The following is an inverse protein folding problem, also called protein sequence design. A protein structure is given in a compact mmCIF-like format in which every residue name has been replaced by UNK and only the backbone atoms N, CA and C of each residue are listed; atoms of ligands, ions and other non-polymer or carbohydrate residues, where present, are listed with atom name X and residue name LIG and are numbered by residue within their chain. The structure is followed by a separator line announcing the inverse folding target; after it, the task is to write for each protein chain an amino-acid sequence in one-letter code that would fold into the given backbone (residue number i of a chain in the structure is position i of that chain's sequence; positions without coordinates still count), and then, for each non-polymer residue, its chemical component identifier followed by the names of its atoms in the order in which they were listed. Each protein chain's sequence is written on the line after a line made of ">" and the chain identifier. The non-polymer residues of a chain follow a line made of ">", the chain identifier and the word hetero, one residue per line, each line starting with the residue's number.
data_IF_700568182483
#
_entry.id   IF_700568182483
#
_cell.length_a   1.000
_cell.length_b   1.000
_cell.length_c   1.000
_cell.angle_alpha   90.00
_cell.angle_beta   90.00
_cell.angle_gamma   90.00
#
_symmetry.space_group_name_H-M   'P 1'
#
loop_
_entity.id
_entity.type
_entity.pdbx_description
1 polymer ?
#
# COMPACT_ATOMS: atom_id res chain seq x y z
N UNK A 1 -41.64 -62.12 -4.23
CA UNK A 1 -41.67 -61.85 -4.17
C UNK A 1 -40.42 -60.73 -4.42
N UNK A 2 -40.36 -60.22 -5.25
CA UNK A 2 -38.62 -59.34 -5.29
C UNK A 2 -38.67 -57.97 -4.00
N UNK A 3 -37.82 -58.01 -3.21
CA UNK A 3 -37.52 -56.79 -2.47
C UNK A 3 -36.31 -55.88 -3.26
N UNK A 4 -36.61 -54.81 -3.73
CA UNK A 4 -36.37 -53.26 -4.44
C UNK A 4 -35.44 -52.61 -3.02
N UNK A 5 -34.18 -53.19 -3.35
CA UNK A 5 -33.01 -52.55 -2.69
C UNK A 5 -33.09 -51.26 -2.91
N UNK A 6 -33.69 -50.00 -2.75
CA UNK A 6 -33.39 -48.73 -3.02
C UNK A 6 -31.94 -48.08 -2.56
N UNK A 7 -31.07 -48.11 -3.30
CA UNK A 7 -29.32 -47.57 -2.53
C UNK A 7 -29.74 -45.73 -3.12
N UNK A 8 -30.25 -45.20 -2.11
CA UNK A 8 -29.84 -43.44 -2.20
C UNK A 8 -28.54 -43.26 -2.11
N UNK A 9 -28.11 -42.79 -3.10
CA UNK A 9 -26.62 -42.57 -3.12
C UNK A 9 -26.75 -40.99 -3.20
N UNK A 10 -26.29 -40.81 -1.80
CA UNK A 10 -26.18 -39.51 -1.65
C UNK A 10 -24.54 -38.90 -2.48
N UNK A 11 -24.79 -38.36 -3.23
CA UNK A 11 -23.70 -37.44 -3.80
C UNK A 11 -23.52 -36.23 -2.67
N UNK A 12 -22.47 -36.09 -2.23
CA UNK A 12 -22.11 -35.04 -1.10
C UNK A 12 -21.36 -34.24 -2.17
N UNK A 13 -22.17 -33.35 -3.01
CA UNK A 13 -21.31 -32.05 -3.07
C UNK A 13 -20.61 -31.19 -2.36
N UNK A 14 -19.29 -31.88 -2.36
CA UNK A 14 -18.36 -30.73 -1.42
C UNK A 14 -18.17 -29.38 -2.07
N UNK A 15 -19.03 -28.70 -2.06
CA UNK A 15 -18.94 -26.90 -2.70
C UNK A 15 -17.67 -26.44 -2.01
N UNK A 16 -16.53 -26.28 -2.36
CA UNK A 16 -15.26 -25.21 -1.44
C UNK A 16 -15.91 -24.54 -1.51
N UNK A 17 -16.35 -23.73 -0.60
CA UNK A 17 -16.92 -22.40 -0.52
C UNK A 17 -15.24 -21.84 -0.07
N UNK A 18 -15.25 -20.89 -1.42
CA UNK A 18 -13.98 -19.92 -1.14
C UNK A 18 -14.79 -18.83 -0.49
N UNK A 19 -13.81 -18.05 0.82
CA UNK A 19 -15.10 -17.26 1.46
C UNK A 19 -14.39 -15.74 1.00
N UNK A 20 -15.52 -15.28 0.41
CA UNK A 20 -14.54 -13.92 0.03
C UNK A 20 -15.58 -13.10 0.69
N UNK A 21 -15.12 -11.61 0.58
CA UNK A 21 -15.77 -10.25 1.69
C UNK A 21 -16.00 -9.83 0.80
N UNK A 22 -17.31 -8.87 0.85
CA UNK A 22 -17.90 -8.68 -0.21
C UNK A 22 -18.41 -7.00 0.64
N UNK A 23 -18.32 -6.02 -0.28
CA UNK A 23 -18.69 -4.73 1.05
C UNK A 23 -19.05 -3.82 -0.31
N UNK A 24 -20.78 -3.75 0.20
CA UNK A 24 -21.37 -2.78 -1.18
C UNK A 24 -22.16 -1.92 -0.80
N UNK A 25 -22.08 -0.52 -0.93
CA UNK A 25 -23.18 0.28 -0.11
C UNK A 25 -24.63 0.19 0.00
N UNK A 26 -25.16 0.62 0.91
CA UNK A 26 -26.92 -0.35 1.15
C UNK A 26 -27.62 0.31 0.00
N UNK A 27 -28.60 -0.79 -0.09
CA UNK A 27 -29.89 -0.12 -1.11
C UNK A 27 -30.81 1.46 -0.89
N UNK A 28 -30.47 1.90 0.36
CA UNK A 28 -30.90 2.85 0.96
C UNK A 28 -30.27 4.15 0.59
N UNK A 29 -28.51 4.42 -0.04
CA UNK A 29 -27.90 5.39 -0.25
C UNK A 29 -27.42 5.51 0.64
N UNK A 30 -26.42 4.75 1.11
CA UNK A 30 -25.07 5.27 2.46
C UNK A 30 -24.07 3.90 2.18
N UNK A 31 -22.70 5.12 2.16
CA UNK A 31 -21.94 3.85 2.31
C UNK A 31 -21.69 2.95 3.31
N UNK A 32 -20.75 1.55 3.20
CA UNK A 32 -20.72 0.78 3.96
C UNK A 32 -19.00 0.63 4.17
N UNK A 33 -18.73 0.10 5.14
CA UNK A 33 -17.29 -0.56 5.32
C UNK A 33 -16.98 -1.54 6.59
N UNK A 34 -15.92 -2.01 6.55
CA UNK A 34 -15.06 -2.76 6.94
C UNK A 34 -14.58 -1.91 8.13
N UNK A 35 -14.54 -1.40 9.25
CA UNK A 35 -12.97 -0.53 10.25
C UNK A 35 -12.34 -1.32 10.88
N UNK A 36 -10.99 -1.56 10.90
CA UNK A 36 -10.26 -2.19 11.33
C UNK A 36 -8.78 -1.53 11.87
N UNK A 37 -8.63 -1.80 13.08
CA UNK A 37 -7.71 -1.04 14.70
C UNK A 37 -7.23 -1.86 15.26
N UNK A 38 -5.82 -1.51 15.16
CA UNK A 38 -4.79 -2.62 15.74
C UNK A 38 -5.19 -4.19 15.68
N UNK A 39 -5.76 -4.38 14.53
CA UNK A 39 -6.47 -6.25 14.44
C UNK A 39 -5.97 -6.67 12.88
N UNK A 40 -6.13 -7.84 12.86
CA UNK A 40 -5.70 -8.60 11.39
C UNK A 40 -7.06 -8.91 11.21
N UNK A 41 -6.68 -8.58 9.77
CA UNK A 41 -8.07 -9.09 9.12
C UNK A 41 -7.75 -10.14 7.75
N UNK A 42 -8.08 -11.74 8.11
CA UNK A 42 -8.08 -12.29 7.33
C UNK A 42 -8.98 -12.77 5.92
N UNK A 43 -8.78 -13.11 4.75
CA UNK A 43 -9.67 -13.71 3.59
C UNK A 43 -9.24 -14.61 2.73
N UNK A 44 -9.64 -15.92 2.83
CA UNK A 44 -9.01 -16.66 1.93
C UNK A 44 -9.48 -16.37 0.78
N UNK A 45 -10.32 -15.98 0.11
CA UNK A 45 -10.31 -15.49 -1.07
C UNK A 45 -10.91 -14.37 -1.53
N UNK A 46 -11.21 -13.57 -2.44
CA UNK A 46 -11.00 -12.33 -2.90
C UNK A 46 -12.12 -11.68 -2.67
N UNK A 47 -11.55 -10.46 -2.67
CA UNK A 47 -12.60 -9.22 -2.12
C UNK A 47 -13.07 -8.36 -3.30
N UNK A 48 -14.31 -8.37 -2.97
CA UNK A 48 -15.33 -7.02 -3.82
C UNK A 48 -15.32 -5.69 -3.10
N UNK A 49 -15.15 -4.91 -3.15
CA UNK A 49 -15.66 -3.42 -2.73
C UNK A 49 -16.47 -2.80 -3.59
N UNK A 50 -17.43 -2.38 -4.05
CA UNK A 50 -18.24 -2.09 -5.13
C UNK A 50 -18.72 -0.22 -4.79
N UNK A 51 -19.28 0.29 -5.73
CA UNK A 51 -19.86 1.75 -5.07
C UNK A 51 -21.03 1.76 -6.17
N UNK A 52 -21.85 2.18 -5.56
CA UNK A 52 -22.96 2.15 -6.46
C UNK A 52 -23.19 3.08 -7.89
N UNK A 53 -23.71 3.10 -8.90
CA UNK A 53 -23.82 3.41 -10.14
C UNK A 53 -23.38 4.99 -10.33
N UNK A 54 -24.21 5.50 -9.34
CA UNK A 54 -24.14 7.56 -9.56
C UNK A 54 -22.58 7.74 -8.65
N UNK A 55 -21.41 6.72 -8.09
CA UNK A 55 -20.57 7.38 -7.31
C UNK A 55 -20.71 7.89 -6.39
N UNK A 56 -21.79 8.13 -5.64
CA UNK A 56 -21.65 8.50 -4.06
C UNK A 56 -21.19 7.88 -3.03
N UNK A 57 -21.93 6.77 -3.15
CA UNK A 57 -21.96 5.48 -2.31
C UNK A 57 -20.83 4.51 -2.45
N UNK A 58 -19.86 4.23 -1.50
CA UNK A 58 -19.31 3.08 -2.15
C UNK A 58 -18.76 1.89 -0.09
N UNK A 59 -18.67 0.67 -0.67
CA UNK A 59 -18.39 -0.27 -0.46
C UNK A 59 -17.05 0.05 0.43
N UNK A 60 -16.15 -0.08 1.63
CA UNK A 60 -14.60 0.35 1.59
C UNK A 60 -14.41 -0.48 3.26
N UNK A 61 -12.72 -0.69 3.34
CA UNK A 61 -12.01 -1.21 4.11
C UNK A 61 -11.27 -0.04 4.76
N UNK A 62 -11.24 0.57 5.98
CA UNK A 62 -10.47 1.26 6.68
C UNK A 62 -9.68 0.53 7.42
N UNK A 63 -8.45 0.70 6.82
CA UNK A 63 -7.10 0.21 8.06
C UNK A 63 -6.44 1.02 8.78
N UNK A 64 -6.51 1.08 10.25
CA UNK A 64 -6.12 2.14 10.71
C UNK A 64 -5.02 1.66 11.90
N UNK A 65 -3.80 2.51 12.55
CA UNK A 65 -2.73 1.83 13.28
C UNK A 65 -2.06 0.19 12.53
N UNK A 66 -2.06 -0.39 13.40
CA UNK A 66 -1.35 -1.45 13.12
C UNK A 66 -2.34 -2.48 12.53
N UNK A 67 -3.37 -1.97 11.95
CA UNK A 67 -4.35 -2.61 11.34
C UNK A 67 -4.14 -3.98 10.09
N UNK A 68 -3.73 -4.54 9.42
CA UNK A 68 -3.42 -5.12 8.14
C UNK A 68 -4.49 -6.41 7.89
N UNK A 69 -4.54 -6.37 6.49
CA UNK A 69 -5.41 -7.24 5.40
C UNK A 69 -4.67 -8.44 5.03
N UNK A 70 -4.72 -10.02 5.48
CA UNK A 70 -3.85 -10.45 4.89
C UNK A 70 -4.93 -11.18 4.01
N UNK A 71 -4.35 -11.58 3.03
CA UNK A 71 -5.51 -12.36 1.39
C UNK A 71 -4.78 -13.98 1.55
N UNK A 72 -5.22 -15.10 1.91
CA UNK A 72 -5.48 -16.38 1.30
C UNK A 72 -4.43 -16.50 -0.15
N UNK A 73 -3.70 -17.45 -0.77
CA UNK A 73 -3.29 -18.01 -1.51
C UNK A 73 -4.14 -18.17 -2.75
N UNK A 74 -5.37 -17.97 -2.75
CA UNK A 74 -6.57 -18.41 -3.99
C UNK A 74 -6.60 -16.84 -3.93
N UNK A 75 -6.50 -16.10 -3.50
CA UNK A 75 -6.62 -15.20 -4.24
C UNK A 75 -5.91 -14.25 -5.23
N UNK A 76 -6.65 -14.47 -6.44
CA UNK A 76 -5.15 -13.71 -6.99
C UNK A 76 -5.78 -12.34 -8.16
N UNK A 77 -6.94 -12.43 -8.03
CA UNK A 77 -7.65 -10.76 -7.92
C UNK A 77 -8.61 -9.93 -6.79
N UNK A 78 -8.76 -8.58 -7.11
CA UNK A 78 -9.78 -8.08 -6.20
C UNK A 78 -10.79 -7.40 -7.25
N UNK A 79 -11.76 -7.21 -6.80
CA UNK A 79 -12.52 -6.31 -7.48
C UNK A 79 -13.40 -5.28 -7.04
N UNK A 80 -14.47 -4.62 -7.78
CA UNK A 80 -14.79 -3.20 -7.39
C UNK A 80 -14.14 -1.80 -7.70
N UNK A 81 -15.27 -0.90 -7.67
CA UNK A 81 -14.84 0.06 -7.30
C UNK A 81 -14.41 1.34 -5.90
N UNK A 82 -14.67 0.76 -4.89
CA UNK A 82 -14.66 0.86 -3.76
C UNK A 82 -13.02 0.99 -3.25
N UNK A 83 -13.08 1.38 -2.04
CA UNK A 83 -11.19 1.66 -1.58
C UNK A 83 -11.22 1.06 -0.19
N UNK A 84 -9.56 0.33 -0.22
CA UNK A 84 -9.12 -0.08 0.89
C UNK A 84 -8.42 0.78 0.62
N UNK A 85 -8.46 1.98 2.24
CA UNK A 85 -7.66 3.14 2.88
C UNK A 85 -7.13 2.50 3.95
N UNK A 86 -5.57 3.02 3.65
CA UNK A 86 -4.13 2.49 4.33
C UNK A 86 -3.56 3.58 4.82
N UNK A 87 -3.54 3.86 6.31
CA UNK A 87 -2.70 4.84 6.82
C UNK A 87 -1.38 4.69 7.05
N UNK A 88 -0.72 5.49 6.31
CA UNK A 88 0.79 5.21 6.87
C UNK A 88 1.46 6.67 7.19
N UNK A 89 2.42 6.31 7.99
CA UNK A 89 2.55 7.69 9.55
C UNK A 89 4.41 7.55 8.80
N UNK A 90 5.26 8.62 8.62
CA UNK A 90 6.21 9.45 8.21
C UNK A 90 5.99 10.87 9.34
N UNK A 91 7.58 10.48 9.69
CA UNK A 91 8.33 12.12 9.84
C UNK A 91 9.05 12.71 9.15
N UNK A 92 9.10 12.61 7.73
CA UNK A 92 9.56 13.21 6.84
C UNK A 92 8.81 14.56 6.56
N UNK A 93 9.33 15.57 6.47
CA UNK A 93 9.61 16.77 6.00
C UNK A 93 9.55 17.42 4.80
N UNK A 94 9.18 18.43 4.35
CA UNK A 94 9.25 18.65 2.80
C UNK A 94 10.78 18.86 2.36
N UNK A 95 11.89 18.60 3.65
CA UNK A 95 13.12 18.49 2.58
C UNK A 95 13.54 16.91 3.17
N UNK A 96 12.99 15.92 3.46
CA UNK A 96 13.36 15.01 3.98
C UNK A 96 12.66 13.74 2.71
N UNK A 97 13.21 12.77 2.76
CA UNK A 97 12.69 11.56 1.24
C UNK A 97 12.27 10.59 2.49
N UNK A 98 10.78 10.37 1.38
CA UNK A 98 10.04 9.33 1.78
C UNK A 98 10.22 7.93 0.95
N UNK A 99 10.61 6.97 0.57
CA UNK A 99 10.36 5.59 -0.55
C UNK A 99 9.38 4.70 0.02
N UNK A 100 8.77 4.78 -0.81
CA UNK A 100 7.22 4.51 -0.92
C UNK A 100 7.15 3.09 -1.74
N UNK A 101 6.27 2.22 -1.65
CA UNK A 101 5.74 1.12 -2.32
C UNK A 101 4.10 1.08 -2.00
N UNK A 102 3.39 1.61 -2.85
CA UNK A 102 1.93 1.43 -2.54
C UNK A 102 1.17 0.01 -2.43
N UNK A 103 0.56 -0.24 -1.20
CA UNK A 103 -0.47 -1.37 -0.98
C UNK A 103 -1.50 -1.85 -1.62
N UNK A 104 -2.05 -0.19 -2.16
CA UNK A 104 -3.20 -0.36 -3.23
C UNK A 104 -3.20 0.05 -4.26
N UNK A 105 -3.52 -0.40 -5.79
CA UNK A 105 -3.37 0.55 -6.74
C UNK A 105 -4.92 0.66 -7.33
N UNK A 106 -4.85 1.21 -8.78
CA UNK A 106 -5.70 2.04 -9.78
C UNK A 106 -7.14 1.18 -9.39
N UNK A 107 -8.80 1.31 -9.27
CA UNK A 107 -9.83 0.71 -9.79
C UNK A 107 -10.16 -0.20 -10.76
N UNK A 108 -9.41 0.56 -11.67
CA UNK A 108 -9.50 -0.09 -13.13
C UNK A 108 -8.39 -0.47 -13.91
N UNK A 109 -8.33 -2.11 -13.18
CA UNK A 109 -7.41 -2.73 -14.08
C UNK A 109 -6.66 -3.78 -13.53
N UNK A 110 -6.33 -5.31 -13.80
CA UNK A 110 -6.12 -6.24 -12.88
C UNK A 110 -5.32 -6.75 -12.38
N UNK A 111 -4.38 -7.30 -12.25
CA UNK A 111 -3.08 -8.07 -11.25
C UNK A 111 -2.39 -6.66 -11.49
N UNK A 112 -1.50 -6.37 -10.73
CA UNK A 112 -0.50 -5.58 -11.07
C UNK A 112 -1.05 -3.53 -11.58
N UNK A 113 -1.98 -3.67 -10.69
CA UNK A 113 -2.15 -2.40 -10.68
C UNK A 113 -0.65 -1.05 -10.77
N UNK A 114 -1.20 -0.40 -11.73
CA UNK A 114 -0.14 0.96 -11.51
C UNK A 114 -0.64 1.54 -10.27
N UNK A 115 0.62 1.45 -8.93
CA UNK A 115 0.34 2.17 -7.74
C UNK A 115 0.73 3.60 -8.15
N UNK A 116 -0.48 4.01 -6.98
CA UNK A 116 -0.27 5.68 -6.43
C UNK A 116 0.09 6.19 -5.79
N UNK A 117 1.26 7.34 -5.49
CA UNK A 117 1.48 7.92 -4.76
C UNK A 117 0.43 7.67 -3.61
N UNK A 118 0.29 8.42 -2.42
CA UNK A 118 -0.57 8.38 -1.53
C UNK A 118 -1.63 9.42 -1.75
N UNK A 119 -3.28 9.40 -2.07
CA UNK A 119 -4.10 9.83 -2.53
C UNK A 119 -4.19 11.10 -1.29
N UNK A 120 -4.08 11.31 -0.18
CA UNK A 120 -4.28 12.53 0.53
C UNK A 120 -3.32 12.28 2.03
N UNK A 121 -2.98 13.71 2.49
CA UNK A 121 -2.55 13.60 3.88
C UNK A 121 -4.14 13.59 4.96
N UNK A 122 -3.61 12.40 5.64
CA UNK A 122 -4.76 12.83 6.90
C UNK A 122 -4.61 14.12 7.72
N UNK A 123 -5.43 14.95 7.62
CA UNK A 123 -5.22 16.08 8.90
C UNK A 123 -6.60 15.95 9.79
N UNK A 124 -7.25 15.11 9.55
CA UNK A 124 -8.52 15.22 10.56
C UNK A 124 -8.60 13.46 11.23
N UNK A 125 -9.04 13.93 12.54
CA UNK A 125 -9.55 12.88 12.99
C UNK A 125 -10.57 11.58 12.70
N UNK A 126 -11.20 12.01 11.54
CA UNK A 126 -12.04 11.14 11.07
C UNK A 126 -11.96 10.06 10.45
N UNK A 127 -11.31 8.97 10.70
CA UNK A 127 -10.83 7.63 10.45
C UNK A 127 -11.90 7.02 9.17
N UNK A 128 -13.14 7.87 9.42
CA UNK A 128 -13.89 7.17 8.24
C UNK A 128 -14.40 7.75 7.17
N UNK A 129 -13.69 8.79 7.09
CA UNK A 129 -14.04 9.99 6.08
C UNK A 129 -13.52 9.53 4.37
N UNK A 130 -14.65 9.19 3.46
CA UNK A 130 -14.43 8.40 2.37
C UNK A 130 -14.10 9.52 1.29
N UNK A 131 -13.48 9.36 0.05
CA UNK A 131 -12.22 9.96 -0.57
C UNK A 131 -13.55 11.57 -1.96
N UNK A 132 -14.15 10.94 -1.46
CA UNK A 132 -15.67 12.14 -2.06
C UNK A 132 -15.28 13.66 -1.09
N UNK A 133 -15.17 13.41 0.02
CA UNK A 133 -15.05 14.74 1.28
C UNK A 133 -13.82 14.81 0.99
N UNK A 134 -12.93 14.73 0.09
CA UNK A 134 -11.66 15.01 0.99
C UNK A 134 -10.91 15.55 -0.48
N UNK A 135 -11.11 15.80 -1.23
CA UNK A 135 -10.30 16.23 -2.58
C UNK A 135 -8.70 15.46 -3.05
N UNK A 136 -9.00 14.74 -3.89
CA UNK A 136 -8.05 14.07 -5.01
C UNK A 136 -6.34 14.75 -4.79
N UNK A 137 -5.35 13.83 -4.31
CA UNK A 137 -4.01 14.92 -4.08
C UNK A 137 -3.47 15.54 -5.69
N UNK A 138 -3.16 16.53 -5.80
CA UNK A 138 -2.71 17.98 -6.43
C UNK A 138 -1.36 17.80 -7.00
N UNK A 139 -0.82 17.99 -7.22
CA UNK A 139 0.48 18.30 -8.06
C UNK A 139 1.15 20.16 -8.28
N UNK A 140 2.23 20.03 -7.94
CA UNK A 140 3.04 21.07 -7.84
C UNK A 140 4.30 21.16 -8.43
N UNK A 141 4.96 21.91 -9.06
CA UNK A 141 6.51 21.91 -9.68
C UNK A 141 7.01 22.82 -8.53
N UNK A 142 6.45 23.42 -7.49
CA UNK A 142 7.11 23.81 -6.72
C UNK A 142 7.83 22.73 -5.70
N UNK A 143 9.29 23.34 -5.31
CA UNK A 143 10.29 22.35 -4.50
C UNK A 143 9.90 21.16 -2.77
N UNK A 144 8.04 22.31 -2.72
CA UNK A 144 7.73 21.94 -0.88
C UNK A 144 6.43 21.34 -1.67
N UNK A 145 5.93 20.18 -0.84
CA UNK A 145 4.71 19.93 -0.74
C UNK A 145 4.25 20.62 0.01
N UNK A 146 2.58 20.76 -0.37
CA UNK A 146 1.71 21.38 1.06
C UNK A 146 0.65 20.29 0.88
N UNK A 147 -0.15 20.53 2.67
CA UNK A 147 -1.60 20.20 3.00
C UNK A 147 -2.46 21.36 3.15
N UNK A 148 -3.29 21.72 3.07
CA UNK A 148 -4.50 22.25 3.70
C UNK A 148 -5.42 21.46 3.71
N UNK A 149 -6.55 21.67 4.52
CA UNK A 149 -7.60 20.76 4.77
C UNK A 149 -7.79 19.61 4.31
N UNK A 150 -7.39 18.23 4.34
CA UNK A 150 -7.68 17.69 3.81
C UNK A 150 -7.12 17.32 2.42
N UNK A 151 -6.23 18.39 1.84
CA UNK A 151 -5.72 18.44 0.17
C UNK A 151 -4.36 18.26 0.38
N UNK A 152 -4.22 17.34 -0.17
CA UNK A 152 -2.50 17.12 -0.49
C UNK A 152 -1.91 17.79 -1.23
N UNK A 153 -0.96 18.07 -1.72
CA UNK A 153 -0.29 18.86 -3.24
C UNK A 153 1.30 18.29 -2.55
N UNK A 154 1.59 17.23 -3.45
CA UNK A 154 2.67 16.83 -4.25
C UNK A 154 3.60 17.47 -4.62
N UNK A 155 4.77 18.01 -4.39
CA UNK A 155 6.34 18.18 -5.29
C UNK A 155 6.04 17.58 -5.99
N UNK A 156 6.15 17.63 -8.02
CA UNK A 156 6.53 16.41 -8.86
C UNK A 156 8.00 16.71 -8.81
N UNK A 157 9.33 17.25 -8.59
CA UNK A 157 10.35 17.69 -8.59
C UNK A 157 10.80 16.49 -7.87
N UNK A 158 10.30 15.76 -6.87
CA UNK A 158 10.99 14.71 -6.04
C UNK A 158 10.35 13.04 -6.31
N UNK A 159 9.31 12.79 -7.44
CA UNK A 159 8.88 11.50 -7.76
C UNK A 159 9.82 11.17 -8.51
N UNK A 160 10.39 9.85 -8.06
CA UNK A 160 11.18 9.43 -9.02
C UNK A 160 11.04 7.44 -9.02
N UNK A 161 11.35 6.78 -9.31
CA UNK A 161 11.62 4.93 -9.29
C UNK A 161 12.87 4.87 -9.64
N UNK A 162 13.58 3.63 -9.15
CA UNK A 162 14.97 3.58 -9.70
C UNK A 162 14.89 2.05 -10.13
N UNK A 163 14.68 1.64 -11.01
CA UNK A 163 14.82 0.81 -11.73
C UNK A 163 16.46 0.27 -12.04
N UNK A 164 16.43 -1.28 -12.09
CA UNK A 164 17.82 -1.99 -12.61
C UNK A 164 18.29 -1.82 -14.05
N UNK A 165 16.99 -2.20 -14.81
CA UNK A 165 17.26 -1.75 -15.97
C UNK A 165 18.33 -0.75 -16.69
N UNK A 166 18.28 0.44 -15.94
CA UNK A 166 18.63 1.29 -15.93
C UNK A 166 19.73 1.80 -15.14
N UNK A 167 19.88 1.18 -14.20
CA UNK A 167 20.67 2.07 -12.98
C UNK A 167 20.61 2.67 -12.91
N UNK A 168 19.56 3.69 -13.09
CA UNK A 168 19.75 5.07 -12.50
C UNK A 168 17.79 6.06 -12.15
N UNK A 169 17.96 7.00 -11.63
CA UNK A 169 16.68 7.38 -11.16
C UNK A 169 16.00 8.05 -12.26
N UNK A 170 14.82 7.42 -12.64
CA UNK A 170 13.81 7.81 -13.37
C UNK A 170 12.69 8.60 -12.74
N UNK A 171 12.89 9.91 -13.56
CA UNK A 171 11.92 10.82 -13.30
C UNK A 171 10.36 10.31 -13.84
N UNK A 172 9.28 10.59 -12.65
CA UNK A 172 7.85 9.90 -12.83
C UNK A 172 6.74 11.12 -12.70
N UNK A 173 7.10 12.25 -12.24
CA UNK A 173 6.39 13.36 -12.00
C UNK A 173 4.82 12.94 -11.81
N UNK A 174 4.00 13.58 -11.85
CA UNK A 174 2.66 13.28 -11.20
C UNK A 174 1.77 12.60 -12.13
N UNK A 175 1.98 11.78 -13.18
CA UNK A 175 1.53 11.32 -14.40
C UNK A 175 1.88 9.87 -14.28
N UNK A 176 2.81 9.50 -14.29
CA UNK A 176 3.34 8.15 -14.47
C UNK A 176 3.13 6.70 -13.05
N UNK A 177 2.64 5.88 -13.34
CA UNK A 177 2.38 5.19 -12.30
C UNK A 177 3.96 4.19 -12.58
N UNK A 178 3.62 3.76 -11.24
CA UNK A 178 4.75 3.06 -10.66
C UNK A 178 3.92 1.26 -10.20
N UNK A 179 4.50 0.50 -10.83
CA UNK A 179 3.90 -1.04 -10.85
C UNK A 179 4.06 -1.65 -9.34
N UNK A 180 3.34 -2.34 -9.19
CA UNK A 180 2.68 -2.89 -7.56
C UNK A 180 4.39 -3.31 -7.34
N UNK A 181 4.95 -3.22 -6.16
CA UNK A 181 6.02 -4.12 -5.61
C UNK A 181 7.60 -3.49 -5.97
N UNK A 182 7.18 -2.60 -6.81
CA UNK A 182 8.54 -1.26 -7.40
C UNK A 182 7.83 0.18 -5.99
N UNK A 183 9.02 0.69 -5.93
CA UNK A 183 9.13 1.66 -4.81
C UNK A 183 9.06 3.09 -5.53
N UNK A 184 8.68 3.92 -4.76
CA UNK A 184 9.43 5.48 -5.72
C UNK A 184 9.67 6.65 -4.56
N UNK A 185 10.66 7.65 -4.93
CA UNK A 185 10.82 8.67 -3.81
C UNK A 185 9.98 9.59 -3.98
N UNK A 186 9.62 9.97 -2.72
CA UNK A 186 8.73 11.65 -2.57
C UNK A 186 9.37 11.88 -1.41
N UNK A 187 8.92 13.39 -1.47
CA UNK A 187 9.56 14.24 -0.22
C UNK A 187 8.01 14.52 0.83
N UNK A 188 8.29 14.77 1.89
CA UNK A 188 6.85 15.42 2.96
C UNK A 188 6.67 16.45 2.37
N UNK A 189 5.85 17.15 2.96
CA UNK A 189 5.09 18.53 2.98
C UNK A 189 5.53 19.39 3.85
N UNK A 190 5.67 20.66 3.84
CA UNK A 190 5.90 21.90 4.65
C UNK A 190 4.57 22.16 5.69
N UNK A 191 3.72 21.04 5.51
CA UNK A 191 2.80 21.59 6.51
C UNK A 191 3.13 20.38 7.49
N UNK A 192 2.27 21.11 9.06
CA UNK A 192 2.22 20.66 9.96
C UNK A 192 1.38 19.91 11.05
N UNK A 193 0.33 19.61 9.81
CA UNK A 193 -0.63 19.18 10.45
C UNK A 193 -0.68 17.13 10.55
N UNK A 194 -0.73 17.03 11.60
CA UNK A 194 -0.08 15.91 12.27
C UNK A 194 -1.57 15.33 12.98
N UNK A 195 -2.17 14.27 11.91
CA UNK A 195 -3.18 13.27 13.32
C UNK A 195 -1.49 11.92 13.61
N UNK A 196 -1.26 12.46 14.69
CA UNK A 196 -0.26 11.14 15.00
C UNK A 196 -0.67 10.25 15.90
N UNK A 197 -0.94 8.79 15.79
CA UNK A 197 -1.03 8.16 17.37
C UNK A 197 0.18 7.93 17.89
N UNK A 198 0.73 8.75 17.67
CA UNK A 198 2.63 8.44 18.59
C UNK A 198 3.08 9.83 18.87
N UNK A 199 1.78 10.44 18.78
CA UNK A 199 2.25 12.22 19.34
C UNK A 199 3.72 12.56 18.92
N UNK A 200 4.30 12.05 17.56
CA UNK A 200 5.37 12.89 17.21
C UNK A 200 4.51 13.97 16.50
N UNK A 201 5.11 15.59 16.94
CA UNK A 201 4.79 16.72 16.12
C UNK A 201 5.17 17.00 15.09
N UNK A 202 5.91 16.40 14.41
CA UNK A 202 6.58 15.90 13.08
C UNK A 202 5.93 14.68 12.12
N UNK A 203 4.82 13.98 12.59
CA UNK A 203 4.50 13.15 12.32
C UNK A 203 3.39 13.46 10.77
N UNK A 204 3.61 12.81 9.72
CA UNK A 204 2.72 12.92 8.29
C UNK A 204 1.85 11.65 8.26
N UNK A 205 0.40 11.54 8.12
CA UNK A 205 -0.01 10.47 8.17
C UNK A 205 -0.75 10.34 6.48
N UNK A 206 -0.41 9.50 5.74
CA UNK A 206 -0.29 9.42 4.10
C UNK A 206 -1.83 8.38 4.35
N UNK A 207 -2.86 8.75 3.25
CA UNK A 207 -3.96 8.15 3.35
C UNK A 207 -3.57 7.19 1.63
N UNK A 208 -3.35 6.11 1.90
CA UNK A 208 -3.26 5.32 0.33
C UNK A 208 -4.46 4.37 0.09
N UNK A 209 -5.14 4.84 -0.80
CA UNK A 209 -6.77 4.62 -1.12
C UNK A 209 -6.74 3.55 -2.60
N UNK A 210 -7.00 2.80 -2.57
CA UNK A 210 -7.40 1.90 -3.99
C UNK A 210 -7.59 0.20 -3.71
N UNK A 211 -7.75 -0.34 -4.74
CA UNK A 211 -8.05 -1.62 -4.62
C UNK A 211 -6.99 -1.72 -4.03
N UNK A 212 -6.96 -3.08 -2.99
CA UNK A 212 -6.29 -4.05 -2.55
C UNK A 212 -5.20 -4.72 -3.19
N UNK A 213 -4.06 -4.92 -3.34
CA UNK A 213 -2.92 -5.50 -3.74
C UNK A 213 -3.35 -6.92 -3.58
N UNK A 214 -3.31 -7.93 -4.30
CA UNK A 214 -3.46 -9.54 -4.15
C UNK A 214 -2.80 -10.65 -4.64
N UNK A 215 -2.56 -11.67 -4.73
CA UNK A 215 -1.85 -12.50 -5.61
C UNK A 215 -0.12 -12.54 -5.77
N UNK A 216 -0.24 -13.14 -6.41
CA UNK A 216 2.06 -12.66 -6.75
C UNK A 216 1.90 -11.20 -7.79
N UNK A 217 3.47 -10.58 -7.59
CA UNK A 217 3.26 -9.93 -7.72
C UNK A 217 5.22 -10.29 -8.20
N UNK A 218 5.20 -10.16 -9.49
CA UNK A 218 6.92 -10.41 -10.13
C UNK A 218 7.65 -9.23 -9.87
N UNK A 219 8.84 -8.84 -9.32
CA UNK A 219 9.65 -7.75 -9.48
C UNK A 219 10.87 -8.22 -10.65
N UNK A 220 11.09 -7.83 -11.84
CA UNK A 220 12.59 -8.15 -12.24
C UNK A 220 13.48 -7.83 -12.09
N UNK A 221 14.53 -8.55 -11.55
CA UNK A 221 15.72 -7.75 -11.48
C UNK A 221 16.86 -8.31 -12.38
N UNK A 222 17.91 -7.70 -12.20
CA UNK A 222 18.91 -7.35 -13.13
C UNK A 222 20.16 -7.86 -12.41
N UNK A 223 21.03 -9.38 -12.53
CA UNK A 223 22.63 -9.46 -11.71
C UNK A 223 23.02 -8.43 -11.62
N UNK A 224 23.79 -8.10 -10.21
CA UNK A 224 24.52 -7.39 -10.02
C UNK A 224 23.90 -6.21 -9.92
N UNK A 225 22.53 -6.04 -10.19
CA UNK A 225 21.59 -4.30 -10.10
C UNK A 225 20.99 -4.34 -8.81
N UNK A 226 20.63 -2.98 -8.03
CA UNK A 226 19.65 -2.77 -7.30
C UNK A 226 18.20 -2.11 -8.14
N UNK A 227 17.01 -2.64 -7.53
CA UNK A 227 15.77 -1.94 -7.59
C UNK A 227 15.11 -1.59 -6.65
N UNK A 228 14.42 0.08 -6.11
CA UNK A 228 14.19 0.38 -5.49
C UNK A 228 12.67 -0.55 -5.20
N UNK A 229 12.18 -1.57 -4.15
CA UNK A 229 11.27 -2.13 -4.08
C UNK A 229 10.69 -2.15 -2.78
N UNK A 230 9.84 -2.81 -2.69
CA UNK A 230 8.98 -2.22 -1.19
C UNK A 230 7.58 -3.09 -1.38
N UNK A 231 7.16 -3.27 0.08
CA UNK A 231 5.94 -4.39 0.03
C UNK A 231 4.33 -3.68 -0.25
N UNK A 232 3.95 -4.40 -1.51
CA UNK A 232 2.96 -4.28 -2.64
C UNK A 232 1.29 -4.63 -1.16
N UNK A 233 1.55 -4.85 -0.30
CA UNK A 233 0.55 -5.90 0.28
C UNK A 233 -0.01 -4.87 1.51
N UNK A 234 -1.19 -4.70 1.85
CA UNK A 234 -1.90 -4.14 2.95
C UNK A 234 -1.92 -4.74 4.42
N UNK A 235 -0.98 -5.85 4.55
CA UNK A 235 -0.11 -6.25 5.33
C UNK A 235 1.44 -6.32 5.39
N UNK A 236 1.94 -6.81 6.89
CA UNK A 236 3.58 -6.60 6.90
C UNK A 236 4.01 -8.04 6.72
N UNK A 237 5.39 -8.01 5.95
CA UNK A 237 5.73 -8.94 5.13
C UNK A 237 6.89 -9.30 5.77
N UNK A 238 6.91 -10.85 6.31
CA UNK A 238 8.34 -11.09 6.81
C UNK A 238 9.50 -11.39 5.61
N UNK A 239 10.63 -10.56 6.61
CA UNK A 239 11.54 -10.21 5.42
C UNK A 239 12.45 -11.27 5.21
N UNK A 240 12.36 -12.12 6.48
CA UNK A 240 13.30 -13.11 6.49
C UNK A 240 12.72 -14.45 5.60
N UNK A 241 11.70 -14.98 5.53
CA UNK A 241 10.22 -15.58 4.48
C UNK A 241 10.80 -15.17 3.45
N UNK A 242 10.25 -13.47 3.07
CA UNK A 242 10.69 -13.15 1.63
C UNK A 242 12.12 -13.71 1.39
N UNK A 243 12.79 -13.38 1.64
CA UNK A 243 14.50 -13.45 1.32
C UNK A 243 14.44 -15.27 0.90
N UNK A 244 14.29 -16.18 2.00
CA UNK A 244 14.58 -17.41 1.37
C UNK A 244 13.64 -17.64 0.47
N UNK A 245 12.37 -17.63 0.07
CA UNK A 245 11.56 -17.55 -1.08
C UNK A 245 11.97 -16.77 -2.32
N UNK A 246 13.11 -15.83 -2.45
CA UNK A 246 13.78 -15.21 -3.56
C UNK A 246 14.91 -15.04 -3.62
N UNK A 247 15.27 -16.32 -3.76
CA UNK A 247 16.53 -17.02 -4.20
C UNK A 247 17.70 -16.05 -4.72
N UNK A 248 17.69 -14.82 -5.51
CA UNK A 248 17.61 -13.63 -6.52
C UNK A 248 18.12 -12.83 -5.64
N UNK A 249 17.44 -12.67 -4.49
CA UNK A 249 17.62 -12.07 -3.49
C UNK A 249 19.05 -12.14 -2.70
N UNK A 250 20.25 -10.96 -2.89
CA UNK A 250 21.12 -11.08 -1.74
C UNK A 250 21.14 -10.46 -0.74
N UNK A 251 20.68 -9.15 -0.85
CA UNK A 251 20.71 -7.97 0.40
C UNK A 251 19.93 -6.78 0.19
N UNK A 252 19.23 -6.57 1.21
CA UNK A 252 18.69 -5.36 1.24
C UNK A 252 19.08 -4.47 1.56
N UNK A 253 18.96 -3.07 1.23
CA UNK A 253 19.58 -1.82 1.95
C UNK A 253 18.26 -1.05 1.95
N UNK A 254 18.44 -0.18 2.88
CA UNK A 254 17.49 1.06 3.95
C UNK A 254 18.45 1.99 3.91
N UNK A 255 17.66 2.88 3.47
CA UNK A 255 18.17 4.66 3.26
C UNK A 255 17.56 4.91 4.29
N UNK A 256 18.87 5.23 5.62
CA UNK A 256 18.66 5.89 6.74
C UNK A 256 19.09 7.78 6.71
N UNK A 257 18.20 8.86 6.74
CA UNK A 257 18.31 10.27 6.19
C UNK A 257 18.73 10.89 7.15
N UNK A 258 19.64 11.72 7.29
CA UNK A 258 19.92 12.78 8.39
C UNK A 258 18.82 14.15 8.50
N UNK A 259 17.90 13.88 9.46
CA UNK A 259 16.86 15.24 9.26
C UNK A 259 17.19 16.05 9.86
N UNK A 260 18.24 16.53 10.10
CA UNK A 260 18.50 17.65 10.86
C UNK A 260 19.02 18.68 9.72
N UNK A 261 18.81 18.43 8.33
CA UNK A 261 19.03 19.25 7.18
C UNK A 261 18.30 19.11 6.56
N UNK A 262 17.69 20.99 6.44
CA UNK A 262 16.56 21.67 6.10
C UNK A 262 17.26 22.07 4.30
N UNK A 263 17.11 21.17 3.51
CA UNK A 263 17.63 21.47 2.21
C UNK A 263 17.17 20.53 1.06
N UNK A 264 16.69 21.51 0.05
CA UNK A 264 16.47 21.22 -1.04
C UNK A 264 17.51 20.42 -1.98
N UNK A 265 18.82 20.62 -1.64
CA UNK A 265 19.92 20.41 -2.68
C UNK A 265 20.69 18.81 -2.36
N UNK A 266 20.50 18.39 -2.91
CA UNK A 266 21.12 17.02 -2.73
C UNK A 266 22.29 16.84 -2.28
N UNK A 267 23.10 17.71 -2.58
CA UNK A 267 25.00 17.65 -2.02
C UNK A 267 25.11 18.20 -0.48
N UNK A 268 23.74 18.52 0.12
CA UNK A 268 23.71 18.74 1.66
C UNK A 268 22.62 17.29 2.24
N UNK A 269 21.72 16.61 1.50
CA UNK A 269 21.64 15.50 2.22
C UNK A 269 22.51 14.43 2.29
N UNK A 270 22.52 14.19 3.65
CA UNK A 270 23.34 13.31 4.21
C UNK A 270 22.84 12.14 5.19
N UNK A 271 23.15 10.71 4.21
CA UNK A 271 22.58 9.75 4.72
C UNK A 271 23.24 8.86 4.82
N UNK A 272 22.89 7.47 5.05
CA UNK A 272 23.61 6.08 5.02
C UNK A 272 22.34 4.85 4.26
N UNK A 273 22.94 3.53 4.05
CA UNK A 273 22.52 2.69 3.75
C UNK A 273 22.50 1.58 5.09
N UNK A 274 21.79 0.94 5.76
CA UNK A 274 21.72 0.06 6.74
C UNK A 274 21.82 -1.34 5.31
N UNK A 275 22.41 -2.11 5.74
CA UNK A 275 22.34 -3.25 4.87
C UNK A 275 21.53 -4.41 6.02
N UNK A 276 20.81 -5.21 5.22
CA UNK A 276 20.30 -6.14 6.00
C UNK A 276 20.36 -7.40 5.16
N UNK A 277 21.08 -8.43 5.87
CA UNK A 277 21.12 -10.04 5.29
C UNK A 277 20.76 -11.18 6.31
N UNK A 278 19.87 -12.11 5.69
CA UNK A 278 18.97 -12.77 7.27
C UNK A 278 20.44 -13.66 7.12
N UNK A 279 20.89 -13.97 8.73
CA UNK A 279 21.94 -14.94 8.96
C UNK A 279 21.60 -16.46 8.74
N UNK A 280 22.59 -16.99 7.84
CA UNK A 280 22.48 -18.52 7.23
C UNK A 280 21.86 -19.93 8.22
N UNK A 281 21.81 -19.78 9.24
CA UNK A 281 21.22 -20.44 10.58
C UNK A 281 20.63 -20.37 11.16
N UNK A 282 19.80 -19.54 11.59
CA UNK A 282 17.93 -19.35 12.69
C UNK A 282 17.51 -17.87 12.27
N UNK A 283 16.00 -18.27 11.12
CA UNK A 283 15.52 -16.45 12.22
C UNK A 283 15.84 -15.29 12.78
N UNK A 284 16.84 -15.05 13.02
CA UNK A 284 17.46 -14.13 14.07
C UNK A 284 17.30 -12.91 13.24
N UNK A 285 16.52 -11.83 13.52
CA UNK A 285 16.76 -10.45 13.07
C UNK A 285 18.34 -10.03 13.71
N UNK A 286 19.03 -9.03 12.52
CA UNK A 286 20.09 -8.02 13.07
C UNK A 286 20.08 -7.38 12.57
N UNK A 287 19.11 -6.00 12.82
CA UNK A 287 19.80 -4.58 12.08
C UNK A 287 20.30 -4.04 13.39
N UNK A 288 21.56 -3.47 12.48
CA UNK A 288 22.51 -2.45 12.85
C UNK A 288 21.80 -0.94 12.44
#
# INVERSE_FOLDING_TARGET
>A
MKKLLLTSTFLLLAVSSIAQLFVKPTTGGSSSYVYAKNVQIYVEGTINLEKNPAGDYEGSIYLRDDAQLLQGGTATYNSGDGLLSVYQTTNADQFDYNFWSSPVGLNAGGIGNTANGPLRLNVSDDDTAIATDTGIRNFTSAWAGASTTNALTISQAWLYKYLNATADWQYIGGTDGVPAGYGFSMKGTNTTNHNDAYNDPNAQTYDFRGRPNTGDIDINLTAEESTLSGNPYPSALDLALFFYDNTDVEEFYFWDENRSINSHYYIDNQGGYGTWIPLNTTPGHQGT
#
